data_IF_055248686658
#
_entry.id   IF_055248686658
#
_cell.length_a   1.000
_cell.length_b   1.000
_cell.length_c   1.000
_cell.angle_alpha   90.00
_cell.angle_beta   90.00
_cell.angle_gamma   90.00
#
_symmetry.space_group_name_H-M   'P 1'
#
loop_
_entity.id
_entity.type
_entity.pdbx_description
1 polymer ?
#
# COMPACT_ATOMS: atom_id res chain seq x y z
N UNK A 1 21.34 8.17 -17.03
CA UNK A 1 19.73 8.26 -16.89
C UNK A 1 18.96 9.13 -17.06
N UNK A 2 17.93 8.59 -17.72
CA UNK A 2 16.74 9.49 -18.58
C UNK A 2 15.47 8.24 -17.89
N UNK A 3 14.58 9.14 -17.93
CA UNK A 3 13.64 8.63 -17.47
C UNK A 3 12.36 9.92 -18.37
N UNK A 4 11.46 9.27 -19.07
CA UNK A 4 10.04 10.07 -19.43
C UNK A 4 9.10 8.90 -19.31
N UNK A 5 8.21 9.58 -18.38
CA UNK A 5 6.53 9.01 -18.26
C UNK A 5 5.65 9.96 -18.13
N UNK A 6 4.39 9.47 -18.78
CA UNK A 6 2.95 10.06 -18.80
C UNK A 6 2.19 9.34 -18.54
N UNK A 7 1.13 9.67 -17.27
CA UNK A 7 0.14 8.67 -16.68
C UNK A 7 -1.20 9.66 -16.22
N UNK A 8 -1.87 8.92 -15.71
CA UNK A 8 -3.04 8.98 -14.60
C UNK A 8 -2.87 9.90 -13.45
N UNK A 9 -2.23 11.38 -13.09
CA UNK A 9 -2.26 11.59 -11.79
C UNK A 9 -2.68 11.14 -10.81
N UNK A 10 -4.04 10.62 -10.90
CA UNK A 10 -4.61 9.62 -9.24
C UNK A 10 -3.60 8.62 -9.23
N UNK A 11 -2.99 8.03 -10.33
CA UNK A 11 -2.17 6.89 -9.95
C UNK A 11 -0.90 6.81 -9.43
N UNK A 12 -0.25 8.52 -9.70
CA UNK A 12 0.71 8.59 -9.65
C UNK A 12 0.90 9.12 -7.55
N UNK A 13 -0.28 9.99 -7.54
CA UNK A 13 -1.02 9.96 -5.96
C UNK A 13 -1.17 9.15 -5.19
N UNK A 14 -1.72 8.21 -5.73
CA UNK A 14 -2.10 6.72 -4.99
C UNK A 14 -0.73 5.95 -4.20
N UNK A 15 0.40 6.01 -5.10
CA UNK A 15 1.39 5.48 -5.22
C UNK A 15 2.37 6.41 -4.24
N UNK A 16 2.59 7.54 -4.00
CA UNK A 16 3.56 8.44 -3.41
C UNK A 16 2.45 8.64 -1.87
N UNK A 17 1.25 8.14 -2.08
CA UNK A 17 0.52 8.55 -0.75
C UNK A 17 0.77 7.39 0.05
N UNK A 18 0.76 5.82 -0.62
CA UNK A 18 0.98 4.87 -0.25
C UNK A 18 2.59 4.83 0.68
N UNK A 19 3.01 5.16 -0.40
CA UNK A 19 4.69 5.29 0.58
C UNK A 19 4.67 6.22 1.40
N UNK A 20 4.38 7.38 1.46
CA UNK A 20 4.45 8.56 2.94
C UNK A 20 4.41 7.87 3.59
N UNK A 21 3.04 7.13 3.94
CA UNK A 21 2.09 6.40 5.24
C UNK A 21 3.67 5.62 5.82
N UNK A 22 4.85 5.47 5.42
CA UNK A 22 5.63 4.25 5.77
C UNK A 22 6.82 4.86 5.63
N UNK A 23 7.12 5.38 4.79
CA UNK A 23 8.77 6.00 4.72
C UNK A 23 9.15 7.40 3.94
N UNK A 24 9.68 7.62 4.03
CA UNK A 24 9.95 9.17 4.05
C UNK A 24 11.07 9.61 2.90
N UNK A 25 11.93 7.90 2.83
CA UNK A 25 12.75 8.31 0.81
C UNK A 25 12.32 6.51 0.35
N UNK A 26 12.81 6.68 -0.37
CA UNK A 26 12.51 5.54 -1.10
C UNK A 26 13.54 5.00 -2.47
N UNK A 27 13.89 3.88 -3.11
CA UNK A 27 14.32 3.65 -4.05
C UNK A 27 13.36 3.36 -5.64
N UNK A 28 13.03 4.28 -6.13
CA UNK A 28 12.04 3.94 -7.80
C UNK A 28 12.65 3.40 -8.41
N UNK A 29 12.17 2.09 -8.32
CA UNK A 29 13.06 0.92 -9.87
C UNK A 29 11.77 0.90 -11.09
N UNK A 30 12.27 1.84 -12.05
CA UNK A 30 12.10 1.49 -13.33
C UNK A 30 12.78 0.67 -14.61
N UNK A 31 11.48 -0.36 -15.00
CA UNK A 31 11.79 -1.15 -16.00
C UNK A 31 11.04 -1.48 -16.96
N UNK A 32 11.28 -2.51 -17.83
CA UNK A 32 10.10 -3.22 -19.19
C UNK A 32 8.66 -3.28 -18.52
N UNK A 33 8.82 -3.67 -17.19
CA UNK A 33 7.36 -3.67 -16.26
C UNK A 33 6.80 -2.36 -15.68
N UNK A 34 7.45 -1.63 -16.13
CA UNK A 34 6.93 -0.71 -15.20
C UNK A 34 7.58 0.12 -13.99
N UNK A 35 6.93 0.98 -13.20
CA UNK A 35 7.52 1.62 -12.01
C UNK A 35 7.37 0.74 -10.68
N UNK A 36 8.24 0.17 -10.41
CA UNK A 36 8.00 -0.44 -8.83
C UNK A 36 8.76 0.27 -7.77
N UNK A 37 8.44 0.20 -6.91
CA UNK A 37 9.20 0.36 -5.52
C UNK A 37 8.98 -0.52 -4.10
N UNK A 38 9.74 -1.04 -3.47
CA UNK A 38 10.06 -1.36 -2.60
C UNK A 38 10.26 -1.51 -0.86
N UNK A 39 9.38 -0.68 -0.21
CA UNK A 39 10.17 -0.59 1.04
C UNK A 39 9.82 -1.36 2.48
N UNK A 40 10.40 -0.95 3.73
CA UNK A 40 10.39 -1.27 4.95
C UNK A 40 10.12 0.13 5.90
N UNK A 41 9.30 -0.07 6.76
CA UNK A 41 9.10 1.21 7.71
C UNK A 41 10.20 0.96 8.52
N UNK A 42 10.85 2.21 8.96
CA UNK A 42 12.32 2.05 10.14
C UNK A 42 12.14 0.56 11.70
N UNK A 43 10.56 0.43 12.01
CA UNK A 43 10.82 -0.25 13.01
C UNK A 43 10.47 -1.94 12.18
N UNK A 44 10.34 -2.53 11.06
CA UNK A 44 10.77 -3.44 9.99
C UNK A 44 9.30 -4.39 10.81
N UNK A 45 8.28 -3.51 10.74
CA UNK A 45 7.15 -3.99 10.98
C UNK A 45 6.18 -4.12 9.74
N UNK A 46 5.78 -3.60 8.79
CA UNK A 46 5.42 -3.28 7.62
C UNK A 46 6.21 -2.99 6.59
N UNK A 47 5.75 -4.14 5.55
CA UNK A 47 6.05 -3.96 4.24
C UNK A 47 5.35 -3.09 3.10
N UNK A 48 5.78 -1.81 2.23
CA UNK A 48 4.94 -1.68 1.35
C UNK A 48 5.74 -1.95 -0.12
N UNK A 49 4.84 -2.27 -1.28
CA UNK A 49 5.28 -2.16 -2.30
C UNK A 49 3.67 -1.66 -3.22
N UNK A 50 5.01 -0.72 -4.18
CA UNK A 50 3.62 0.04 -4.81
C UNK A 50 4.26 0.09 -6.36
N UNK A 51 2.92 -0.24 -7.31
CA UNK A 51 3.65 -0.28 -8.42
C UNK A 51 2.90 0.01 -9.60
N UNK A 52 3.45 0.52 -10.57
CA UNK A 52 2.20 1.17 -11.83
C UNK A 52 3.00 0.52 -13.06
N UNK A 53 1.96 -0.33 -13.41
CA UNK A 53 2.25 -1.24 -14.36
C UNK A 53 2.92 -0.70 -15.92
N UNK A 54 3.64 -0.83 -16.46
CA UNK A 54 3.93 -0.20 -17.91
C UNK A 54 3.08 0.54 -19.10
N UNK A 55 2.61 -0.60 -19.32
CA UNK A 55 0.60 -0.37 -19.42
C UNK A 55 -0.62 0.86 -19.23
N UNK A 56 -0.41 1.45 -17.80
CA UNK A 56 -0.62 2.22 -17.14
C UNK A 56 0.09 3.80 -17.32
N UNK A 57 0.65 3.89 -18.67
CA UNK A 57 1.73 4.95 -19.15
C UNK A 57 1.13 4.97 -20.78
N UNK A 58 1.04 6.52 -20.33
CA UNK A 58 0.40 7.33 -21.72
C UNK A 58 2.09 7.37 -22.92
N UNK A 59 3.08 7.80 -21.96
CA UNK A 59 4.31 7.52 -22.44
C UNK A 59 5.09 6.78 -21.46
N UNK A 60 6.28 6.30 -21.68
CA UNK A 60 6.79 5.33 -21.07
C UNK A 60 8.79 4.92 -21.52
N UNK A 61 9.31 5.67 -21.36
CA UNK A 61 10.92 5.81 -21.80
C UNK A 61 11.85 5.70 -20.73
N UNK A 62 12.61 4.70 -20.71
CA UNK A 62 13.72 4.63 -19.61
C UNK A 62 15.33 4.35 -20.58
N UNK A 63 15.90 4.98 -20.32
CA UNK A 63 17.93 4.84 -20.87
C UNK A 63 18.61 3.73 -20.93
N UNK A 64 18.08 2.46 -19.72
CA UNK A 64 18.38 1.39 -19.60
C UNK A 64 17.67 0.57 -19.37
N UNK A 65 18.11 -0.96 -19.40
CA UNK A 65 16.87 -1.98 -19.10
C UNK A 65 16.59 -1.72 -17.40
N UNK A 66 17.33 -1.43 -16.70
CA UNK A 66 16.80 -1.05 -15.63
C UNK A 66 17.05 0.46 -14.85
N UNK A 67 16.31 1.23 -14.81
CA UNK A 67 16.68 2.98 -14.06
C UNK A 67 16.49 2.73 -12.39
N UNK A 68 17.15 2.67 -11.47
CA UNK A 68 16.84 3.35 -10.07
C UNK A 68 17.14 4.96 -10.27
N UNK A 69 16.19 5.90 -8.83
CA UNK A 69 16.38 6.59 -8.41
C UNK A 69 15.88 6.89 -7.34
N UNK A 70 16.90 7.87 -6.38
CA UNK A 70 16.37 7.88 -4.93
C UNK A 70 15.65 8.93 -4.53
N UNK A 71 14.28 8.88 -4.15
CA UNK A 71 13.10 9.90 -3.68
C UNK A 71 12.91 10.20 -2.92
N UNK A 72 13.03 11.39 -2.21
CA UNK A 72 12.06 12.48 -0.67
C UNK A 72 10.43 12.03 -1.32
N UNK A 73 9.89 10.95 -0.91
CA UNK A 73 8.43 10.68 -0.77
C UNK A 73 7.73 11.84 -0.05
N UNK A 74 8.37 12.14 0.83
CA UNK A 74 8.00 13.63 1.43
C UNK A 74 6.78 14.21 0.66
N UNK A 75 8.21 15.37 0.43
CA UNK A 75 8.58 16.12 -1.21
C UNK A 75 7.60 15.53 -1.78
N UNK A 76 7.45 14.66 -2.61
CA UNK A 76 7.33 14.34 -3.73
C UNK A 76 5.46 14.07 -3.06
N UNK A 77 5.08 13.90 -2.24
CA UNK A 77 3.62 13.88 -1.66
C UNK A 77 2.73 15.03 -1.23
N UNK A 78 3.61 16.48 -1.16
CA UNK A 78 3.49 17.34 -0.98
C UNK A 78 3.12 17.81 -2.44
N UNK A 79 3.85 17.54 -4.06
CA UNK A 79 3.37 18.00 -5.17
C UNK A 79 2.34 17.15 -5.49
N UNK A 80 2.17 15.80 -5.55
CA UNK A 80 1.13 15.18 -5.78
C UNK A 80 0.05 15.18 -5.82
N UNK A 81 0.03 16.06 -4.18
CA UNK A 81 -1.27 16.33 -3.35
C UNK A 81 -2.21 17.41 -4.48
N UNK A 82 -1.73 18.34 -4.81
CA UNK A 82 -2.05 19.30 -6.07
C UNK A 82 -2.03 18.87 -7.02
N UNK A 83 -2.16 17.83 -7.83
CA UNK A 83 -2.43 17.78 -8.99
C UNK A 83 -4.34 17.52 -8.45
N UNK A 84 -4.85 18.08 -9.81
CA UNK A 84 -6.58 17.85 -9.60
C UNK A 84 -6.34 16.44 -9.78
N UNK A 85 -7.74 15.79 -9.65
CA UNK A 85 -8.57 14.64 -9.78
C UNK A 85 -8.53 13.98 -11.44
N UNK A 86 -8.63 13.21 -11.88
CA UNK A 86 -8.51 12.71 -12.89
C UNK A 86 -7.81 13.39 -14.27
N UNK A 87 -6.51 14.75 -13.58
CA UNK A 87 -5.87 15.39 -14.63
C UNK A 87 -4.39 14.18 -14.54
N UNK A 88 -3.89 13.99 -15.83
CA UNK A 88 -2.57 13.90 -16.19
C UNK A 88 -1.16 14.37 -15.75
N UNK A 89 -0.54 13.51 -15.30
CA UNK A 89 1.18 13.74 -14.62
C UNK A 89 2.48 13.48 -15.79
N UNK A 90 2.85 13.83 -15.88
CA UNK A 90 4.12 13.27 -16.10
C UNK A 90 5.35 13.34 -15.17
N UNK A 91 6.36 12.96 -14.99
CA UNK A 91 7.59 12.24 -14.70
C UNK A 91 8.78 12.14 -15.57
N UNK A 92 10.00 13.34 -15.20
CA UNK A 92 11.01 13.32 -16.25
C UNK A 92 12.14 12.93 -14.97
N UNK A 93 13.08 12.37 -15.66
CA UNK A 93 14.24 12.36 -14.32
C UNK A 93 15.60 12.34 -15.21
N UNK A 94 16.75 13.14 -15.01
CA UNK A 94 18.07 13.46 -15.96
C UNK A 94 18.81 14.02 -15.02
N UNK A 95 20.39 13.25 -14.82
CA UNK A 95 21.20 13.80 -14.36
C UNK A 95 20.89 13.41 -12.52
N UNK A 96 20.56 14.32 -12.14
CA UNK A 96 20.06 14.80 -10.38
C UNK A 96 18.92 15.19 -9.51
N UNK A 97 18.04 15.17 -10.97
CA UNK A 97 16.60 16.00 -10.73
C UNK A 97 15.30 14.84 -11.20
N UNK A 98 14.43 15.44 -10.34
CA UNK A 98 13.07 14.61 -10.74
C UNK A 98 12.14 16.01 -11.43
N UNK A 99 11.85 15.82 -12.22
CA UNK A 99 10.62 16.98 -12.74
C UNK A 99 9.09 16.13 -12.78
N UNK A 100 8.39 16.95 -12.12
CA UNK A 100 6.81 16.60 -12.06
C UNK A 100 5.71 17.49 -12.73
N UNK A 101 5.71 17.25 -13.61
CA UNK A 101 4.64 18.01 -14.61
C UNK A 101 2.97 18.06 -14.25
N UNK A 102 2.23 19.27 -14.64
CA UNK A 102 0.48 18.61 -14.43
C UNK A 102 0.08 19.84 -15.12
N UNK A 103 -0.59 20.03 -15.84
CA UNK A 103 -1.33 21.20 -16.70
C UNK A 103 -0.28 22.23 -17.17
N UNK A 104 -0.37 23.36 -16.26
CA UNK A 104 0.75 24.32 -17.01
C UNK A 104 2.24 24.28 -15.58
N UNK A 105 1.95 23.25 -15.03
CA UNK A 105 2.98 23.50 -13.53
C UNK A 105 3.98 22.60 -13.91
N UNK A 106 5.37 22.86 -13.62
CA UNK A 106 6.64 21.94 -13.40
C UNK A 106 7.00 21.91 -11.82
N UNK A 107 7.22 21.19 -11.26
CA UNK A 107 8.03 20.94 -10.29
C UNK A 107 9.42 20.37 -10.67
N UNK A 108 10.70 20.58 -9.93
CA UNK A 108 11.88 20.10 -10.09
C UNK A 108 12.28 20.04 -8.62
N UNK A 109 12.38 18.42 -8.08
CA UNK A 109 13.33 18.07 -7.14
C UNK A 109 14.58 17.49 -7.07
N UNK A 110 15.20 17.62 -6.31
CA UNK A 110 16.68 17.03 -6.58
C UNK A 110 16.61 15.53 -5.82
N UNK A 111 17.38 14.77 -6.60
CA UNK A 111 17.27 13.33 -6.77
C UNK A 111 18.45 12.58 -5.58
N UNK A 112 17.74 11.81 -4.46
CA UNK A 112 18.52 11.40 -3.09
C UNK A 112 19.66 10.71 -4.37
N UNK A 113 20.68 10.12 -4.02
CA UNK A 113 22.06 9.36 -4.05
C UNK A 113 20.97 7.81 -4.02
N UNK A 114 20.29 6.96 -4.83
CA UNK A 114 20.46 5.75 -3.97
C UNK A 114 20.75 4.94 -3.24
N UNK A 115 22.54 4.89 -3.38
CA UNK A 115 23.07 4.24 -2.16
C UNK A 115 23.33 4.79 -0.73
N UNK A 116 22.60 6.14 -0.57
CA UNK A 116 22.60 6.58 0.55
C UNK A 116 21.12 6.02 1.21
N UNK A 117 20.13 5.63 0.06
CA UNK A 117 18.63 5.18 0.85
C UNK A 117 19.00 3.52 1.09
N UNK A 118 18.24 3.27 2.35
CA UNK A 118 18.37 1.82 2.26
C UNK A 118 17.76 0.95 1.03
N UNK A 119 18.13 -0.29 0.98
CA UNK A 119 18.25 -0.96 0.11
C UNK A 119 16.87 -1.40 -0.12
N UNK A 120 16.38 -1.67 -1.21
CA UNK A 120 14.82 -2.56 -1.26
C UNK A 120 14.78 -3.83 -1.19
N UNK A 121 14.27 -4.48 0.16
CA UNK A 121 14.24 -5.46 0.49
C UNK A 121 13.35 -6.76 -0.11
N UNK A 122 13.82 -8.05 -0.12
CA UNK A 122 13.35 -9.10 -0.49
C UNK A 122 11.85 -8.87 -0.51
N UNK A 123 10.78 -9.40 -1.12
CA UNK A 123 9.39 -8.94 -1.09
C UNK A 123 9.68 -10.79 -0.32
N UNK A 124 8.76 -11.58 0.52
CA UNK A 124 8.70 -11.91 1.07
C UNK A 124 7.49 -12.94 0.20
N UNK A 125 7.50 -14.77 -0.05
CA UNK A 125 6.41 -15.43 -0.97
C UNK A 125 5.17 -15.84 0.65
N UNK A 126 4.11 -15.38 0.52
CA UNK A 126 3.54 -15.61 1.70
C UNK A 126 2.54 -16.56 1.06
N UNK A 127 2.76 -17.61 2.10
CA UNK A 127 1.71 -19.01 1.48
C UNK A 127 0.11 -18.58 2.88
N UNK A 128 -0.63 -18.65 1.95
CA UNK A 128 -2.08 -17.65 3.10
C UNK A 128 -2.52 -18.70 2.81
N UNK A 129 -3.00 -18.73 3.58
CA UNK A 129 -5.04 -19.79 3.74
C UNK A 129 -6.20 -18.96 3.24
N UNK A 130 -6.39 -17.64 3.64
CA UNK A 130 -7.63 -17.69 2.91
C UNK A 130 -7.31 -16.14 1.85
N UNK A 131 -8.47 -15.82 0.88
CA UNK A 131 -8.58 -14.48 0.44
C UNK A 131 -9.79 -13.91 0.60
N UNK A 132 -9.54 -12.31 1.02
CA UNK A 132 -11.09 -11.83 1.25
C UNK A 132 -11.02 -10.43 0.84
N UNK A 133 -11.98 -10.45 -0.88
CA UNK A 133 -12.23 -9.00 -0.75
C UNK A 133 -13.62 -8.51 -0.75
N UNK A 134 -12.77 -6.98 -0.21
CA UNK A 134 -14.14 -6.35 0.45
C UNK A 134 -13.63 -4.72 -0.06
N UNK A 135 -15.11 -3.83 -0.03
CA UNK A 135 -14.85 -2.56 -0.08
C UNK A 135 -14.02 -1.64 1.50
N UNK A 136 -13.40 -1.25 0.51
CA UNK A 136 -12.16 -0.45 1.38
C UNK A 136 -12.61 0.73 2.37
N UNK A 137 -13.71 1.25 1.99
CA UNK A 137 -14.60 2.14 3.27
C UNK A 137 -15.10 1.18 3.93
N UNK A 138 -15.64 0.00 4.03
CA UNK A 138 -16.30 -0.88 4.67
C UNK A 138 -15.55 -1.36 5.90
N UNK A 139 -14.47 -1.57 5.26
CA UNK A 139 -13.44 -2.20 5.81
C UNK A 139 -12.67 -1.23 7.00
N UNK A 140 -12.81 -0.02 6.48
CA UNK A 140 -11.68 1.19 6.91
C UNK A 140 -12.98 1.22 8.35
N UNK A 141 -14.11 1.48 8.30
CA UNK A 141 -15.19 2.30 9.43
C UNK A 141 -15.21 0.29 10.50
N UNK A 142 -14.80 -0.44 10.17
CA UNK A 142 -15.09 -1.76 10.91
C UNK A 142 -13.68 -1.56 12.10
N UNK A 143 -12.73 -1.16 11.25
CA UNK A 143 -11.42 -1.00 11.96
C UNK A 143 -11.06 0.06 12.63
N UNK A 144 -11.77 1.47 12.66
CA UNK A 144 -11.87 2.57 12.95
C UNK A 144 -12.85 2.39 14.24
N UNK A 145 -13.94 1.35 14.54
CA UNK A 145 -14.73 1.12 15.75
C UNK A 145 -14.05 -0.15 16.52
N UNK A 146 -12.99 -0.73 16.08
CA UNK A 146 -12.25 -1.86 16.29
C UNK A 146 -11.04 -0.95 17.33
N UNK A 147 -10.07 -0.30 16.75
CA UNK A 147 -9.54 0.78 17.45
C UNK A 147 -9.77 1.50 18.58
N UNK A 148 -11.19 1.65 18.45
CA UNK A 148 -11.97 2.74 19.79
C UNK A 148 -11.82 1.32 21.39
N UNK A 149 -11.81 -0.01 21.23
CA UNK A 149 -11.34 -0.43 21.64
C UNK A 149 -10.42 -0.77 22.04
N UNK A 150 -9.42 -1.45 21.02
CA UNK A 150 -8.16 -2.15 21.54
C UNK A 150 -7.09 -1.48 20.52
N UNK A 151 -6.15 -1.35 20.94
CA UNK A 151 -4.86 -1.29 20.00
C UNK A 151 -4.56 -2.57 19.04
N UNK A 152 -5.08 -3.61 19.35
CA UNK A 152 -5.19 -4.81 18.63
C UNK A 152 -6.54 -5.46 18.19
N UNK A 153 -6.49 -5.94 16.47
CA UNK A 153 -7.93 -6.35 15.74
C UNK A 153 -7.26 -7.71 15.79
N UNK A 154 -8.27 -8.55 15.59
CA UNK A 154 -8.19 -9.84 15.03
C UNK A 154 -8.81 -10.05 13.88
N UNK A 155 -8.00 -9.96 12.86
CA UNK A 155 -8.84 -10.57 11.59
C UNK A 155 -8.67 -12.73 11.49
N UNK A 156 -10.13 -12.81 11.18
CA UNK A 156 -10.53 -14.35 11.16
C UNK A 156 -11.03 -14.25 9.91
N UNK A 157 -11.10 -15.80 9.79
CA UNK A 157 -12.09 -16.13 8.26
C UNK A 157 -12.26 -17.75 9.17
N UNK A 158 -13.60 -17.69 9.50
CA UNK A 158 -14.19 -18.74 9.40
C UNK A 158 -15.51 -19.44 9.31
N UNK A 159 -15.51 -20.51 8.49
CA UNK A 159 -16.94 -21.55 7.78
C UNK A 159 -17.53 -20.63 6.43
N UNK A 160 -16.55 -19.14 6.26
CA UNK A 160 -17.11 -18.86 4.80
C UNK A 160 -17.46 -17.45 5.70
N UNK A 161 -17.36 -17.07 6.50
CA UNK A 161 -17.40 -15.78 7.73
C UNK A 161 -16.35 -14.84 7.63
N UNK A 162 -16.10 -13.77 7.11
CA UNK A 162 -15.08 -12.90 7.89
C UNK A 162 -15.48 -11.89 8.77
N UNK A 163 -14.62 -11.83 9.71
CA UNK A 163 -14.91 -11.46 11.42
C UNK A 163 -13.69 -10.10 11.48
N UNK A 164 -14.17 -9.26 11.79
CA UNK A 164 -13.11 -8.40 12.59
C UNK A 164 -13.60 -8.14 13.75
N UNK A 165 -12.69 -8.54 14.96
CA UNK A 165 -12.67 -8.43 16.25
C UNK A 165 -11.67 -7.79 17.32
N UNK A 166 -11.93 -6.96 18.01
CA UNK A 166 -11.10 -6.35 19.15
C UNK A 166 -11.97 -6.47 20.77
N UNK A 167 -10.81 -6.73 21.67
CA UNK A 167 -11.29 -6.98 23.15
C UNK A 167 -10.53 -6.27 23.84
N UNK A 168 -11.10 -6.05 24.64
CA UNK A 168 -10.73 -5.75 26.35
C UNK A 168 -11.37 -6.18 27.31
N UNK A 169 -10.71 -5.35 28.68
CA UNK A 169 -11.62 -6.42 29.82
C UNK A 169 -12.66 -6.45 30.00
N UNK A 170 -13.32 -5.11 29.72
CA UNK A 170 -14.49 -4.77 29.68
C UNK A 170 -15.84 -5.24 29.09
N UNK A 171 -14.99 -4.63 27.46
CA UNK A 171 -15.58 -4.25 26.09
C UNK A 171 -15.26 -5.59 25.57
N UNK A 172 -15.90 -5.60 24.11
CA UNK A 172 -15.59 -6.76 23.01
C UNK A 172 -16.57 -6.30 21.71
N UNK A 173 -16.11 -6.07 20.66
CA UNK A 173 -16.54 -5.64 19.64
C UNK A 173 -16.04 -6.87 18.55
N UNK A 174 -17.39 -6.99 17.59
CA UNK A 174 -17.30 -8.16 16.99
C UNK A 174 -18.20 -7.32 15.41
N UNK A 175 -17.54 -7.49 14.15
CA UNK A 175 -18.31 -6.67 12.91
C UNK A 175 -17.42 -7.89 12.16
N UNK A 176 -18.55 -8.38 11.70
CA UNK A 176 -19.28 -9.84 10.56
C UNK A 176 -19.36 -9.12 9.47
N UNK A 177 -18.84 -9.68 8.51
CA UNK A 177 -18.98 -9.50 6.80
C UNK A 177 -19.50 -11.05 6.60
N UNK A 178 -21.01 -10.79 5.90
CA UNK A 178 -21.46 -11.66 4.81
C UNK A 178 -21.29 -11.88 3.37
N UNK A 179 -21.96 -12.95 3.00
CA UNK A 179 -21.95 -12.37 1.50
C UNK A 179 -22.33 -11.64 0.59
N UNK A 180 -23.32 -10.50 1.68
CA UNK A 180 -23.82 -9.53 0.97
C UNK A 180 -22.85 -8.06 1.63
N UNK A 181 -21.72 -8.47 2.53
CA UNK A 181 -20.63 -7.19 2.35
C UNK A 181 -19.14 -7.32 1.91
N UNK A 182 -18.95 -9.14 1.65
CA UNK A 182 -18.07 -9.29 0.83
C UNK A 182 -18.05 -9.33 -1.02
N UNK A 183 -16.60 -9.09 -1.54
CA UNK A 183 -16.67 -8.57 -3.00
C UNK A 183 -16.50 -10.55 -3.01
N UNK A 184 -15.46 -11.13 -2.38
CA UNK A 184 -15.30 -12.35 -2.83
C UNK A 184 -14.90 -13.07 -1.28
N UNK A 185 -14.76 -14.22 -0.66
CA UNK A 185 -14.01 -14.91 -0.04
C UNK A 185 -13.75 -16.49 -0.65
N UNK A 186 -12.39 -16.88 -0.75
CA UNK A 186 -12.14 -17.89 -1.17
C UNK A 186 -10.65 -18.25 -0.03
N UNK A 187 -10.98 -19.75 -0.06
CA UNK A 187 -9.93 -20.52 1.05
C UNK A 187 -10.34 -21.05 2.47
N UNK A 188 -9.49 -21.02 3.43
CA UNK A 188 -10.00 -21.65 4.71
C UNK A 188 -10.07 -20.81 5.56
N UNK A 189 -10.02 -21.53 6.98
CA UNK A 189 -9.82 -21.22 7.98
C UNK A 189 -8.66 -19.89 8.17
N UNK A 190 -8.68 -19.04 8.57
CA UNK A 190 -6.98 -18.52 9.06
C UNK A 190 -7.23 -17.13 10.23
N UNK A 191 -6.69 -17.12 10.71
CA UNK A 191 -6.87 -16.23 12.18
C UNK A 191 -5.67 -15.84 12.45
N UNK A 192 -5.39 -14.02 12.54
CA UNK A 192 -3.91 -13.57 13.12
C UNK A 192 -4.90 -12.21 13.69
N UNK A 193 -3.52 -11.27 14.34
CA UNK A 193 -3.91 -10.28 15.51
C UNK A 193 -2.88 -9.29 14.64
N UNK A 194 -3.76 -8.36 14.45
CA UNK A 194 -2.48 -6.98 13.74
C UNK A 194 -2.94 -6.02 15.16
N UNK A 195 -1.47 -4.72 14.64
CA UNK A 195 -1.66 -3.63 15.78
C UNK A 195 -3.06 -2.69 14.47
N UNK A 196 -3.58 -1.93 15.24
CA UNK A 196 -4.59 -1.19 14.49
C UNK A 196 -4.25 0.11 14.33
N UNK A 197 -3.31 0.73 14.69
CA UNK A 197 -2.56 1.79 13.76
C UNK A 197 -2.25 1.35 12.79
N UNK A 198 -1.62 0.27 12.38
CA UNK A 198 -0.67 0.18 11.01
C UNK A 198 -1.98 0.23 9.69
N UNK A 199 -3.22 -0.81 10.40
CA UNK A 199 -3.85 -1.47 9.35
C UNK A 199 -4.85 0.18 9.19
N UNK A 200 -5.38 1.16 10.13
CA UNK A 200 -5.64 2.35 9.91
C UNK A 200 -5.10 3.28 9.32
N UNK A 201 -3.67 3.17 9.25
CA UNK A 201 -2.67 3.85 8.20
C UNK A 201 -2.89 3.71 6.68
N UNK A 202 -2.98 2.13 6.47
CA UNK A 202 -2.76 1.59 5.22
C UNK A 202 -4.40 2.13 4.78
N UNK A 203 -5.48 2.00 5.51
CA UNK A 203 -6.62 2.48 4.73
C UNK A 203 -6.95 3.78 4.55
N UNK A 204 -6.00 4.75 4.69
CA UNK A 204 -5.66 6.07 4.00
C UNK A 204 -5.77 5.70 2.02
N UNK A 205 -4.65 5.27 1.66
CA UNK A 205 -4.57 4.82 0.49
C UNK A 205 -6.05 4.69 -0.23
N UNK A 206 -7.01 3.89 0.05
CA UNK A 206 -7.94 3.90 -0.33
C UNK A 206 -8.78 5.06 -1.11
N UNK A 207 -9.26 4.54 -2.49
CA UNK A 207 -9.97 5.51 -3.27
C UNK A 207 -11.47 5.02 -3.21
N UNK A 208 -12.27 5.64 -3.81
CA UNK A 208 -13.65 5.26 -3.74
C UNK A 208 -14.10 3.60 -4.54
N UNK A 209 -13.33 3.94 -5.91
CA UNK A 209 -13.44 2.44 -6.46
C UNK A 209 -12.58 1.25 -6.60
N UNK A 210 -11.94 1.23 -5.11
CA UNK A 210 -10.50 0.25 -4.88
C UNK A 210 -11.41 -1.16 -4.76
N UNK A 211 -10.59 -1.72 -4.58
CA UNK A 211 -11.14 -3.01 -3.84
C UNK A 211 -10.01 -3.10 -3.08
N UNK A 212 -10.26 -3.82 -1.56
CA UNK A 212 -8.83 -4.22 -0.77
C UNK A 212 -9.07 -5.54 -0.90
N UNK A 213 -7.70 -6.53 -1.22
CA UNK A 213 -7.62 -8.16 -1.00
C UNK A 213 -6.81 -7.93 0.34
N UNK A 214 -7.31 -8.97 0.95
CA UNK A 214 -6.58 -9.12 2.46
C UNK A 214 -6.59 -10.88 2.19
N UNK A 215 -4.80 -11.04 2.10
CA UNK A 215 -4.24 -12.31 1.93
C UNK A 215 -4.22 -12.93 3.59
N UNK A 216 -4.68 -13.67 4.60
CA UNK A 216 -4.47 -14.23 5.90
C UNK A 216 -4.14 -15.91 6.37
N UNK A 217 -3.09 -15.73 6.90
CA UNK A 217 -2.78 -16.79 7.28
C UNK A 217 -3.02 -17.29 9.08
N UNK A 218 -2.80 -18.16 9.26
CA UNK A 218 -3.22 -18.37 11.14
C UNK A 218 -1.95 -17.69 11.97
N UNK A 219 -1.46 -16.70 12.55
CA UNK A 219 -0.57 -16.45 13.03
C UNK A 219 0.69 -15.84 12.51
N UNK A 220 -0.12 -15.33 10.96
CA UNK A 220 1.04 -15.47 10.03
C UNK A 220 0.89 -13.86 9.80
N UNK A 221 1.47 -13.30 9.08
CA UNK A 221 2.12 -12.04 8.11
C UNK A 221 0.77 -12.21 7.10
N UNK A 222 0.29 -11.05 7.19
CA UNK A 222 -1.13 -10.74 6.23
C UNK A 222 -0.80 -9.54 5.31
N UNK A 223 -1.65 -9.99 3.99
CA UNK A 223 -1.14 -8.71 3.15
C UNK A 223 -2.58 -8.16 2.85
N UNK A 224 -1.85 -6.70 2.74
CA UNK A 224 -3.55 -6.25 2.34
C UNK A 224 -3.20 -5.11 1.26
N UNK A 225 -3.73 -5.78 -0.10
CA UNK A 225 -3.51 -5.05 -1.35
C UNK A 225 -4.60 -3.81 -1.47
N UNK A 226 -4.51 -2.80 -2.25
CA UNK A 226 -5.58 -1.60 -2.54
C UNK A 226 -5.27 -1.97 -3.95
N UNK A 227 -6.08 -2.28 -5.17
CA UNK A 227 -5.85 -2.54 -6.59
C UNK A 227 -6.80 -1.44 -6.80
N UNK A 228 -6.66 -0.92 -7.94
CA UNK A 228 -6.88 0.26 -8.62
C UNK A 228 -6.44 -0.16 -10.31
N UNK A 229 -7.03 -0.19 -11.57
CA UNK A 229 -6.78 -0.15 -12.87
C UNK A 229 -5.42 0.17 -13.07
N UNK A 230 -4.70 1.43 -13.02
CA UNK A 230 -3.41 2.24 -13.04
C UNK A 230 -2.51 1.62 -12.08
N UNK A 231 -2.98 1.14 -10.82
CA UNK A 231 -1.92 1.12 -9.59
C UNK A 231 -2.09 0.25 -8.53
N UNK A 232 -1.14 -0.26 -7.84
CA UNK A 232 -1.33 -1.42 -7.04
C UNK A 232 -0.43 -1.00 -5.59
N UNK A 233 -0.87 -0.99 -4.48
CA UNK A 233 -0.47 -0.65 -3.32
C UNK A 233 -0.48 -1.35 -2.37
N UNK A 234 0.24 -2.63 -1.60
CA UNK A 234 -0.03 -3.84 -1.73
C UNK A 234 0.91 -3.20 0.03
N UNK A 235 1.00 -3.75 1.30
CA UNK A 235 1.11 -4.09 2.46
C UNK A 235 1.28 -5.19 2.77
N UNK A 236 2.32 -5.98 3.89
CA UNK A 236 2.41 -6.84 4.19
C UNK A 236 2.85 -6.43 5.70
N UNK A 237 2.07 -6.75 6.74
CA UNK A 237 2.44 -6.53 8.00
C UNK A 237 2.52 -7.59 9.12
N UNK A 238 3.77 -7.46 10.30
CA UNK A 238 3.84 -8.83 10.71
C UNK A 238 2.54 -8.92 12.05
N UNK A 239 2.85 -10.45 11.97
CA UNK A 239 1.43 -10.92 13.18
C UNK A 239 1.68 -10.13 14.41
N UNK A 240 0.90 -10.03 15.20
CA UNK A 240 1.05 -9.81 16.49
C UNK A 240 0.96 -11.14 17.37
N UNK A 241 1.50 -11.42 18.35
CA UNK A 241 1.52 -12.85 18.75
C UNK A 241 0.52 -12.33 20.16
N UNK A 242 -0.69 -13.17 20.31
CA UNK A 242 -1.51 -13.35 21.47
C UNK A 242 -0.35 -13.79 22.77
N UNK A 243 -0.68 -12.59 23.52
CA UNK A 243 0.39 -13.72 24.38
C UNK A 243 -0.73 -14.07 25.80
N UNK A 244 -0.50 -15.64 25.52
CA UNK A 244 -0.64 -16.23 26.02
C UNK A 244 -1.17 -16.13 27.58
N UNK A 245 -2.35 -16.59 27.95
CA UNK A 245 -2.82 -16.99 29.12
C UNK A 245 -2.46 -18.26 29.37
N UNK A 246 -1.03 -18.22 30.22
CA UNK A 246 -0.34 -19.44 30.73
C UNK A 246 -1.39 -19.71 32.12
#
# INVERSE_FOLDING_TARGET
>A
MMIEAGLNGDALKKLVKGLSLLVSEARWHFNEFGLKVVAVDPANVAMIIASIPADSFDVYSISDEEVVIGVDINRVNEITKKIPKGDSASLSAEVATLKIGFGKLEYSVALIDPAAIRKSPKVPSLDTKAEVVVDPAEFKRAIELAGKISEHVVLEVKDGEFVISAKESLETIRVSFDDGSLISLEGGNARSMFGVEYIQMFTKVANKDDELHIHLGTDYPGKFSFVSDSCRVEYILAPRLEQGVY
#
